data_IF_382438398952
#
_entry.id   IF_382438398952
#
_cell.length_a   1.000
_cell.length_b   1.000
_cell.length_c   1.000
_cell.angle_alpha   90.00
_cell.angle_beta   90.00
_cell.angle_gamma   90.00
#
_symmetry.space_group_name_H-M   'P 1'
#
loop_
_entity.id
_entity.type
_entity.pdbx_description
1 polymer ?
#
# COMPACT_ATOMS: atom_id res chain seq x y z
N UNK A 1 -42.01 -27.44 -90.51
CA UNK A 1 -40.75 -27.69 -90.72
C UNK A 1 -40.21 -27.41 -89.52
N UNK A 2 -39.74 -28.93 -89.02
CA UNK A 2 -38.46 -29.67 -88.66
C UNK A 2 -37.07 -28.61 -88.74
N UNK A 3 -37.15 -28.35 -87.12
CA UNK A 3 -35.77 -29.16 -86.27
C UNK A 3 -34.15 -29.14 -86.93
N UNK A 4 -33.67 -28.62 -86.43
CA UNK A 4 -32.45 -28.81 -85.30
C UNK A 4 -30.86 -28.46 -85.65
N UNK A 5 -30.55 -28.49 -84.02
CA UNK A 5 -29.04 -28.26 -83.85
C UNK A 5 -28.21 -26.81 -83.38
N UNK A 6 -27.78 -26.19 -82.78
CA UNK A 6 -26.46 -27.18 -81.56
C UNK A 6 -25.90 -26.13 -80.19
N UNK A 7 -26.14 -26.42 -79.39
CA UNK A 7 -25.09 -25.97 -78.25
C UNK A 7 -24.07 -24.50 -78.34
N UNK A 8 -24.19 -23.71 -77.60
CA UNK A 8 -22.93 -23.93 -76.29
C UNK A 8 -23.13 -23.18 -75.08
N UNK A 9 -22.62 -23.78 -74.34
CA UNK A 9 -22.74 -23.49 -72.47
C UNK A 9 -21.65 -22.08 -72.58
N UNK A 10 -21.90 -21.00 -72.23
CA UNK A 10 -20.96 -20.22 -71.54
C UNK A 10 -20.97 -19.57 -69.82
N UNK A 11 -20.12 -20.25 -68.77
CA UNK A 11 -20.02 -20.10 -67.68
C UNK A 11 -20.10 -18.68 -67.23
N UNK A 12 -20.72 -17.92 -67.00
CA UNK A 12 -20.84 -16.69 -65.88
C UNK A 12 -21.83 -16.74 -64.60
N UNK A 13 -21.33 -17.57 -63.91
CA UNK A 13 -21.10 -17.60 -62.40
C UNK A 13 -21.50 -16.03 -61.54
N UNK A 14 -23.01 -15.68 -61.47
CA UNK A 14 -23.29 -14.67 -60.74
C UNK A 14 -22.91 -15.27 -59.01
N UNK A 15 -21.00 -14.31 -59.23
CA UNK A 15 -20.68 -14.63 -57.66
C UNK A 15 -21.15 -13.57 -56.84
N UNK A 16 -22.17 -13.62 -56.10
CA UNK A 16 -23.02 -12.62 -54.90
C UNK A 16 -22.00 -12.94 -53.55
N UNK A 17 -20.98 -11.64 -53.40
CA UNK A 17 -20.13 -11.58 -52.41
C UNK A 17 -21.24 -11.47 -51.39
N UNK A 18 -21.64 -12.04 -50.58
CA UNK A 18 -22.21 -11.86 -49.16
C UNK A 18 -21.10 -12.03 -48.37
N UNK A 19 -20.85 -10.37 -48.03
CA UNK A 19 -19.74 -10.43 -47.02
C UNK A 19 -20.65 -9.82 -45.90
N UNK A 20 -21.12 -10.78 -45.22
CA UNK A 20 -21.81 -10.83 -43.61
C UNK A 20 -20.96 -9.35 -43.00
N UNK A 21 -21.03 -8.18 -43.36
CA UNK A 21 -20.60 -7.33 -42.30
C UNK A 21 -21.36 -7.09 -40.72
N UNK A 22 -20.60 -7.93 -40.05
CA UNK A 22 -20.58 -8.60 -38.79
C UNK A 22 -20.58 -7.17 -38.32
N UNK A 23 -21.01 -6.15 -37.89
CA UNK A 23 -21.25 -5.04 -37.21
C UNK A 23 -21.37 -5.35 -35.76
N UNK A 24 -19.96 -5.35 -34.95
CA UNK A 24 -20.28 -5.46 -33.58
C UNK A 24 -21.44 -4.75 -33.13
N UNK A 25 -22.56 -5.51 -32.63
CA UNK A 25 -23.39 -5.24 -31.40
C UNK A 25 -22.92 -4.73 -30.42
N UNK A 26 -23.25 -3.37 -30.36
CA UNK A 26 -22.58 -2.41 -29.16
C UNK A 26 -23.52 -3.39 -28.36
N UNK A 27 -22.78 -3.68 -27.01
CA UNK A 27 -23.66 -4.47 -25.82
C UNK A 27 -24.44 -3.14 -25.37
N UNK A 28 -25.42 -2.94 -25.44
CA UNK A 28 -26.31 -1.83 -24.24
C UNK A 28 -26.23 -2.26 -22.89
N UNK A 29 -25.73 -1.19 -22.06
CA UNK A 29 -25.60 -1.52 -20.37
C UNK A 29 -27.12 -2.17 -20.09
N UNK A 30 -26.96 -2.89 -19.90
CA UNK A 30 -28.38 -3.98 -18.78
C UNK A 30 -27.47 -5.17 -18.31
N UNK A 31 -28.67 -5.49 -17.42
CA UNK A 31 -28.13 -6.41 -15.94
C UNK A 31 -28.17 -7.84 -16.71
N UNK A 32 -27.18 -8.74 -16.31
CA UNK A 32 -26.81 -10.00 -16.62
C UNK A 32 -26.60 -10.92 -15.49
N UNK A 33 -27.01 -12.51 -16.24
CA UNK A 33 -26.24 -13.26 -15.01
C UNK A 33 -25.40 -14.13 -16.09
N UNK A 34 -24.50 -14.68 -15.74
CA UNK A 34 -23.57 -16.20 -15.94
C UNK A 34 -23.89 -17.06 -14.81
N UNK A 35 -25.15 -18.18 -15.25
CA UNK A 35 -25.51 -19.34 -15.14
C UNK A 35 -24.51 -20.31 -14.38
N UNK A 36 -24.53 -21.10 -13.13
CA UNK A 36 -24.23 -22.27 -12.85
C UNK A 36 -23.71 -23.44 -14.19
N UNK A 37 -22.66 -23.47 -14.29
CA UNK A 37 -21.89 -24.54 -15.70
C UNK A 37 -21.98 -24.15 -16.43
N UNK A 38 -22.15 -23.04 -16.55
CA UNK A 38 -22.18 -22.20 -18.23
C UNK A 38 -20.81 -21.60 -18.26
N UNK A 39 -20.26 -21.19 -19.23
CA UNK A 39 -19.15 -20.53 -19.93
C UNK A 39 -19.95 -18.95 -20.39
N UNK A 40 -19.58 -18.10 -20.77
CA UNK A 40 -19.97 -16.40 -21.29
C UNK A 40 -18.32 -16.15 -21.83
N UNK A 41 -18.59 -16.02 -23.10
CA UNK A 41 -17.23 -15.31 -23.58
C UNK A 41 -17.16 -13.87 -23.69
N UNK A 42 -18.93 -13.33 -24.06
CA UNK A 42 -18.89 -11.70 -24.23
C UNK A 42 -18.60 -11.51 -23.32
N UNK A 43 -17.88 -9.70 -23.45
CA UNK A 43 -18.45 -9.02 -22.91
C UNK A 43 -19.97 -7.95 -22.54
N UNK A 44 -19.23 -8.05 -21.03
CA UNK A 44 -20.93 -7.17 -20.51
C UNK A 44 -20.48 -5.65 -20.15
N UNK A 45 -21.76 -4.94 -20.21
CA UNK A 45 -21.55 -3.97 -19.80
C UNK A 45 -22.54 -3.35 -18.51
N UNK A 46 -22.37 -2.38 -18.26
CA UNK A 46 -23.45 -1.99 -16.90
C UNK A 46 -23.39 -0.44 -16.86
N UNK A 47 -24.54 0.13 -16.43
CA UNK A 47 -24.88 1.56 -16.04
C UNK A 47 -25.94 1.53 -15.26
N UNK A 48 -26.17 3.17 -14.14
CA UNK A 48 -27.60 2.95 -14.05
C UNK A 48 -28.10 1.93 -12.49
N UNK A 49 -28.82 1.53 -12.81
CA UNK A 49 -29.05 0.20 -11.52
C UNK A 49 -28.83 -0.93 -11.52
N UNK A 50 -27.82 -1.62 -12.91
CA UNK A 50 -28.03 -2.55 -13.25
C UNK A 50 -26.95 -3.80 -12.51
N UNK A 51 -27.32 -5.03 -12.57
CA UNK A 51 -26.59 -6.20 -11.54
C UNK A 51 -26.16 -6.66 -12.59
N UNK A 52 -25.12 -7.61 -12.30
CA UNK A 52 -23.88 -8.47 -12.86
C UNK A 52 -23.97 -9.40 -11.72
N UNK A 53 -24.63 -10.59 -12.33
CA UNK A 53 -24.46 -11.58 -10.97
C UNK A 53 -23.42 -13.09 -12.01
N UNK A 54 -22.84 -13.27 -11.25
CA UNK A 54 -22.17 -14.55 -11.84
C UNK A 54 -22.20 -15.54 -10.51
N UNK A 55 -23.00 -16.60 -11.19
CA UNK A 55 -23.28 -17.80 -9.84
C UNK A 55 -22.21 -18.93 -9.78
N UNK A 56 -22.29 -19.23 -8.39
CA UNK A 56 -20.97 -20.45 -8.23
C UNK A 56 -20.82 -21.34 -9.36
N UNK A 57 -20.14 -21.61 -9.78
CA UNK A 57 -19.69 -22.57 -10.70
C UNK A 57 -20.14 -21.80 -12.48
N UNK A 58 -20.50 -21.08 -12.45
CA UNK A 58 -20.54 -20.09 -13.75
C UNK A 58 -19.04 -19.54 -14.24
N UNK A 59 -18.76 -19.31 -15.45
CA UNK A 59 -17.94 -18.81 -15.85
C UNK A 59 -17.65 -17.79 -16.93
N UNK A 60 -17.30 -15.90 -16.24
CA UNK A 60 -17.12 -15.25 -17.21
C UNK A 60 -16.08 -15.23 -17.43
N UNK A 61 -15.61 -15.59 -19.11
CA UNK A 61 -14.16 -16.04 -19.77
C UNK A 61 -13.67 -15.20 -20.63
N UNK A 62 -13.36 -13.78 -20.84
CA UNK A 62 -13.47 -12.65 -21.91
C UNK A 62 -12.03 -12.48 -22.32
N UNK A 63 -11.94 -12.11 -24.09
CA UNK A 63 -10.40 -12.12 -24.16
C UNK A 63 -9.87 -10.74 -24.08
N UNK A 64 -10.89 -9.86 -23.60
CA UNK A 64 -10.61 -8.14 -23.40
C UNK A 64 -11.07 -7.68 -22.17
N UNK A 65 -11.70 -6.90 -21.49
CA UNK A 65 -12.22 -6.51 -20.54
C UNK A 65 -13.57 -7.22 -20.37
N UNK A 66 -13.58 -8.09 -19.20
CA UNK A 66 -14.54 -8.53 -18.88
C UNK A 66 -16.02 -8.29 -18.89
N UNK A 67 -16.40 -6.53 -17.48
CA UNK A 67 -17.33 -5.82 -17.31
C UNK A 67 -16.68 -4.26 -17.91
N UNK A 68 -17.81 -3.87 -18.62
CA UNK A 68 -17.31 -2.14 -18.78
C UNK A 68 -18.69 -1.63 -17.96
N UNK A 69 -18.19 -0.62 -16.79
CA UNK A 69 -19.34 0.46 -15.98
C UNK A 69 -19.05 1.60 -17.51
N UNK A 70 -20.09 1.73 -17.31
CA UNK A 70 -20.26 2.98 -18.71
C UNK A 70 -21.22 3.51 -18.34
N UNK A 71 -21.46 5.16 -17.51
CA UNK A 71 -22.13 5.84 -17.40
C UNK A 71 -22.72 6.10 -16.19
N UNK A 72 -23.16 7.00 -15.69
CA UNK A 72 -23.29 6.90 -14.34
C UNK A 72 -24.28 5.92 -13.50
N UNK A 73 -24.09 5.60 -12.38
CA UNK A 73 -24.95 4.74 -11.57
C UNK A 73 -26.00 5.50 -10.71
N UNK A 74 -27.35 5.32 -10.87
CA UNK A 74 -28.18 6.22 -10.36
C UNK A 74 -29.35 5.46 -8.96
N UNK A 75 -29.87 6.10 -8.14
CA UNK A 75 -30.36 5.22 -7.00
C UNK A 75 -29.70 5.37 -6.50
N UNK A 76 -30.04 4.71 -5.03
CA UNK A 76 -29.56 4.22 -3.81
C UNK A 76 -28.18 2.85 -3.78
N UNK A 77 -28.95 2.23 -4.47
CA UNK A 77 -28.11 0.69 -4.87
C UNK A 77 -27.16 0.86 -6.07
N UNK A 78 -27.38 1.79 -7.25
CA UNK A 78 -26.12 1.95 -7.74
C UNK A 78 -25.88 0.80 -8.88
N UNK A 79 -24.73 0.34 -9.53
CA UNK A 79 -24.28 -0.70 -10.03
C UNK A 79 -23.78 -1.69 -9.46
N UNK A 80 -24.24 -2.89 -9.32
CA UNK A 80 -23.23 -4.00 -7.90
C UNK A 80 -23.19 -5.02 -9.44
N UNK A 81 -21.95 -5.74 -9.04
CA UNK A 81 -21.49 -7.04 -9.60
C UNK A 81 -21.60 -8.32 -8.32
N UNK A 82 -21.95 -9.20 -8.46
CA UNK A 82 -21.48 -10.39 -7.51
C UNK A 82 -21.01 -11.55 -8.02
N UNK A 83 -20.01 -11.70 -7.78
CA UNK A 83 -19.15 -12.58 -8.55
C UNK A 83 -19.06 -14.23 -7.26
N UNK A 84 -19.49 -14.83 -7.14
CA UNK A 84 -19.65 -16.47 -6.85
C UNK A 84 -19.15 -17.37 -7.63
N UNK A 85 -18.36 -17.38 -9.15
CA UNK A 85 -17.82 -17.98 -9.82
C UNK A 85 -16.64 -17.05 -9.94
N UNK A 86 -16.62 -17.78 -11.74
CA UNK A 86 -15.17 -17.24 -12.06
C UNK A 86 -15.38 -15.65 -13.18
N UNK A 87 -14.54 -15.07 -13.04
CA UNK A 87 -13.90 -14.29 -13.68
C UNK A 87 -13.11 -14.44 -14.28
N UNK A 88 -12.36 -14.64 -15.53
CA UNK A 88 -11.25 -14.36 -16.32
C UNK A 88 -11.29 -13.47 -17.27
N UNK A 89 -10.20 -12.42 -17.72
CA UNK A 89 -10.34 -11.44 -18.42
C UNK A 89 -8.73 -11.80 -18.91
N UNK A 90 -8.38 -11.45 -20.48
CA UNK A 90 -7.14 -10.99 -21.21
C UNK A 90 -6.96 -9.86 -20.84
N UNK A 91 -7.28 -8.51 -20.28
CA UNK A 91 -7.29 -7.45 -20.29
C UNK A 91 -7.57 -7.20 -18.47
N UNK A 92 -8.71 -5.81 -18.26
CA UNK A 92 -9.41 -5.88 -16.85
C UNK A 92 -10.62 -6.73 -16.72
N UNK A 93 -10.98 -7.16 -15.18
CA UNK A 93 -12.28 -8.32 -15.10
C UNK A 93 -13.37 -6.73 -15.12
N UNK A 94 -12.80 -5.38 -14.38
CA UNK A 94 -14.00 -4.60 -14.45
C UNK A 94 -13.14 -3.26 -15.02
N UNK A 95 -13.74 -2.60 -16.06
CA UNK A 95 -12.84 -1.32 -16.23
C UNK A 95 -14.23 -0.44 -16.14
N UNK A 96 -13.95 0.87 -16.64
CA UNK A 96 -15.04 2.22 -16.49
C UNK A 96 -14.75 2.81 -17.87
N UNK A 97 -15.84 3.10 -18.87
CA UNK A 97 -15.58 4.02 -19.72
C UNK A 97 -16.35 5.26 -19.88
N UNK A 98 -16.42 6.29 -20.44
CA UNK A 98 -17.04 7.76 -20.30
C UNK A 98 -16.40 7.75 -18.64
N UNK A 99 -17.29 9.21 -18.53
CA UNK A 99 -17.85 9.68 -16.85
C UNK A 99 -18.44 8.51 -16.22
N UNK A 100 -18.25 7.81 -15.19
CA UNK A 100 -18.55 7.63 -14.58
C UNK A 100 -19.15 7.75 -13.18
N UNK A 101 -19.90 7.80 -12.01
CA UNK A 101 -20.34 8.64 -10.78
C UNK A 101 -21.31 7.35 -10.03
N UNK A 102 -21.50 7.60 -8.68
CA UNK A 102 -22.61 7.39 -8.00
C UNK A 102 -21.98 6.01 -7.59
N UNK A 103 -23.00 4.80 -6.58
CA UNK A 103 -22.67 3.71 -6.57
C UNK A 103 -22.16 2.88 -7.01
N UNK A 104 -21.20 1.90 -6.81
CA UNK A 104 -20.64 0.88 -7.64
C UNK A 104 -20.37 -0.11 -6.16
N UNK A 105 -21.32 -1.06 -6.41
CA UNK A 105 -20.55 -2.13 -5.15
C UNK A 105 -19.90 -3.12 -6.04
N UNK A 106 -18.87 -4.08 -5.60
CA UNK A 106 -18.46 -5.45 -6.32
C UNK A 106 -18.49 -6.12 -4.69
N UNK A 107 -19.33 -7.28 -5.12
CA UNK A 107 -18.71 -8.51 -3.39
C UNK A 107 -18.32 -9.64 -4.86
N UNK A 108 -17.26 -10.11 -3.97
CA UNK A 108 -16.64 -11.20 -4.92
C UNK A 108 -16.44 -12.48 -3.90
N UNK A 109 -17.24 -13.45 -3.68
CA UNK A 109 -17.20 -14.40 -2.98
C UNK A 109 -16.43 -15.95 -3.95
N UNK A 110 -16.41 -15.65 -5.30
CA UNK A 110 -15.60 -16.32 -6.30
C UNK A 110 -14.27 -16.26 -6.52
N UNK A 111 -13.68 -16.43 -7.98
CA UNK A 111 -12.66 -16.45 -8.32
C UNK A 111 -12.67 -14.97 -9.23
N UNK A 112 -11.52 -13.79 -9.23
CA UNK A 112 -11.47 -13.20 -10.34
C UNK A 112 -9.84 -13.19 -10.55
N UNK A 113 -9.72 -13.17 -12.01
CA UNK A 113 -8.17 -13.60 -12.53
C UNK A 113 -8.05 -12.80 -13.92
N UNK A 114 -7.13 -11.33 -13.69
CA UNK A 114 -7.17 -10.77 -14.98
C UNK A 114 -5.81 -10.63 -15.69
N UNK A 115 -5.67 -10.49 -16.76
CA UNK A 115 -4.39 -10.56 -17.52
C UNK A 115 -3.91 -8.98 -17.28
N UNK A 116 -4.44 -8.00 -16.73
CA UNK A 116 -4.11 -6.28 -16.49
C UNK A 116 -4.79 -5.86 -15.08
N UNK A 117 -5.02 -4.79 -15.20
CA UNK A 117 -5.99 -4.36 -13.26
C UNK A 117 -7.06 -5.77 -13.32
N UNK A 118 -7.34 -5.43 -11.94
CA UNK A 118 -9.16 -6.23 -11.89
C UNK A 118 -10.29 -5.39 -11.91
N UNK A 119 -9.79 -4.02 -11.41
CA UNK A 119 -10.72 -3.28 -11.30
C UNK A 119 -10.10 -1.90 -11.49
N UNK A 120 -10.65 -1.36 -12.45
CA UNK A 120 -9.85 0.30 -12.84
C UNK A 120 -10.72 1.21 -12.73
N UNK A 121 -10.80 2.79 -12.30
CA UNK A 121 -11.35 3.78 -12.06
C UNK A 121 -10.66 4.92 -13.40
N UNK A 122 -11.31 4.72 -14.49
CA UNK A 122 -10.08 5.75 -15.40
C UNK A 122 -10.79 7.10 -15.65
N UNK A 123 -11.56 7.90 -14.75
CA UNK A 123 -11.64 9.13 -15.26
C UNK A 123 -11.67 9.86 -13.40
N UNK A 124 -11.90 10.97 -13.44
CA UNK A 124 -11.87 11.83 -11.96
C UNK A 124 -12.74 11.33 -10.75
N UNK A 125 -14.03 10.39 -11.49
CA UNK A 125 -14.85 9.82 -10.15
C UNK A 125 -15.57 10.76 -9.25
N UNK A 126 -16.28 12.05 -9.89
CA UNK A 126 -16.73 12.85 -8.83
C UNK A 126 -18.06 12.72 -8.75
N UNK A 127 -18.31 12.63 -7.18
CA UNK A 127 -19.28 11.95 -6.54
C UNK A 127 -19.17 10.18 -6.61
N UNK A 128 -18.48 9.65 -6.87
CA UNK A 128 -18.11 8.70 -7.17
C UNK A 128 -18.20 7.55 -5.61
N UNK A 129 -19.24 6.25 -5.39
CA UNK A 129 -18.50 5.81 -4.46
C UNK A 129 -18.72 4.32 -4.70
N UNK A 130 -17.23 3.62 -4.49
CA UNK A 130 -16.77 2.34 -4.49
C UNK A 130 -16.83 1.42 -3.18
N UNK A 131 -17.63 0.60 -3.75
CA UNK A 131 -17.45 -0.31 -2.39
C UNK A 131 -17.17 -1.87 -2.78
N UNK A 132 -16.20 -2.30 -2.63
CA UNK A 132 -15.55 -3.71 -2.43
C UNK A 132 -15.54 -4.19 -1.54
N UNK A 133 -16.40 -5.71 -1.57
CA UNK A 133 -16.18 -6.66 -0.59
C UNK A 133 -15.54 -8.01 -1.07
N UNK A 134 -14.14 -8.23 -0.85
CA UNK A 134 -13.68 -9.81 -1.30
C UNK A 134 -13.40 -10.73 0.11
N UNK A 135 -14.07 -11.84 -0.47
CA UNK A 135 -13.98 -12.75 0.60
C UNK A 135 -13.28 -13.78 0.10
N UNK A 136 -12.94 -14.27 -1.05
CA UNK A 136 -12.10 -15.17 -2.14
C UNK A 136 -11.04 -14.25 -2.74
N UNK A 137 -10.98 -14.80 -3.91
CA UNK A 137 -9.41 -14.57 -4.61
C UNK A 137 -9.88 -13.15 -5.81
N UNK A 138 -8.63 -12.27 -5.63
CA UNK A 138 -8.78 -11.54 -6.96
C UNK A 138 -7.45 -11.25 -7.11
N UNK A 139 -6.96 -11.70 -8.78
CA UNK A 139 -5.39 -11.89 -8.71
C UNK A 139 -5.25 -11.19 -10.29
N UNK A 140 -4.34 -10.69 -9.97
CA UNK A 140 -3.59 -9.32 -11.48
C UNK A 140 -2.44 -9.69 -11.96
N UNK A 141 -2.27 -10.02 -13.05
CA UNK A 141 -0.63 -11.00 -13.51
C UNK A 141 -0.09 -9.44 -13.47
N UNK A 142 -0.36 -8.15 -15.15
CA UNK A 142 0.64 -7.30 -15.26
C UNK A 142 0.22 -6.27 -14.45
N UNK A 143 -0.97 -5.78 -14.15
CA UNK A 143 -1.42 -4.90 -13.97
C UNK A 143 -1.91 -4.60 -12.28
N UNK A 144 -2.13 -3.69 -11.79
CA UNK A 144 -2.75 -3.95 -10.02
C UNK A 144 -3.80 -4.49 -10.15
N UNK A 145 -4.51 -5.01 -8.90
CA UNK A 145 -5.92 -5.48 -8.53
C UNK A 145 -6.77 -4.43 -8.61
N UNK A 146 -6.76 -3.48 -8.09
CA UNK A 146 -7.72 -2.36 -8.07
C UNK A 146 -6.44 -0.72 -8.13
N UNK A 147 -6.58 -0.52 -9.76
CA UNK A 147 -6.19 0.58 -10.80
C UNK A 147 -6.80 1.78 -10.52
N UNK A 148 -7.00 2.54 -8.95
CA UNK A 148 -7.95 3.70 -8.93
C UNK A 148 -7.16 5.24 -9.12
N UNK A 149 -5.73 5.35 -9.78
CA UNK A 149 -5.31 6.38 -10.04
C UNK A 149 -6.03 7.53 -10.60
N UNK A 150 -6.70 6.88 -11.57
CA UNK A 150 -7.86 8.19 -12.18
C UNK A 150 -8.68 8.45 -11.67
N UNK A 151 -9.02 8.11 -10.21
CA UNK A 151 -9.90 8.59 -9.27
C UNK A 151 -9.43 9.71 -8.98
N UNK A 152 -9.28 11.49 -9.22
CA UNK A 152 -8.92 12.33 -8.67
C UNK A 152 -9.64 13.38 -8.11
N UNK A 153 -11.02 12.67 -8.08
CA UNK A 153 -11.50 14.16 -7.14
C UNK A 153 -11.57 13.67 -5.54
N UNK A 154 -12.03 14.94 -4.76
CA UNK A 154 -11.80 15.10 -3.37
C UNK A 154 -13.58 14.60 -3.37
N UNK A 155 -14.27 14.35 -4.04
CA UNK A 155 -15.37 14.13 -3.87
C UNK A 155 -16.10 12.06 -3.78
N UNK A 156 -14.89 11.42 -4.16
CA UNK A 156 -14.83 10.19 -4.42
C UNK A 156 -14.56 9.90 -3.14
N UNK A 157 -15.79 8.51 -3.06
CA UNK A 157 -15.56 7.75 -1.27
C UNK A 157 -15.42 6.60 -2.25
N UNK A 158 -14.54 5.56 -1.29
CA UNK A 158 -14.06 4.03 -1.54
C UNK A 158 -14.04 3.17 -0.41
N UNK A 159 -14.71 2.25 -0.35
CA UNK A 159 -14.35 1.56 0.99
C UNK A 159 -13.83 0.02 0.24
N UNK A 160 -13.05 -0.92 0.72
CA UNK A 160 -13.15 -1.97 0.44
C UNK A 160 -12.57 -2.72 1.82
N UNK A 161 -13.32 -3.74 1.63
CA UNK A 161 -12.99 -4.90 2.53
C UNK A 161 -12.81 -6.43 2.29
N UNK A 162 -11.17 -6.56 2.66
CA UNK A 162 -10.56 -7.57 2.20
C UNK A 162 -10.84 -8.56 3.16
N UNK A 163 -11.13 -9.73 3.10
CA UNK A 163 -11.16 -10.89 3.79
C UNK A 163 -10.89 -12.54 3.65
N UNK A 164 -10.28 -12.15 1.75
CA UNK A 164 -9.76 -13.11 1.11
C UNK A 164 -7.94 -12.54 0.73
N UNK A 165 -8.12 -13.20 -0.67
CA UNK A 165 -6.69 -12.36 -1.03
C UNK A 165 -7.19 -11.71 -2.09
N UNK A 166 -6.39 -10.76 -1.98
CA UNK A 166 -5.94 -9.82 -3.51
C UNK A 166 -3.82 -9.88 -3.83
N UNK A 167 -3.38 -10.47 -4.88
CA UNK A 167 -2.39 -10.12 -5.29
C UNK A 167 -2.26 -9.42 -6.60
N UNK A 168 -1.05 -8.99 -6.60
CA UNK A 168 -0.51 -8.67 -7.92
C UNK A 168 0.82 -9.26 -8.32
N UNK A 169 1.03 -10.07 -9.51
CA UNK A 169 1.97 -10.95 -9.92
C UNK A 169 3.60 -9.77 -10.15
N UNK A 170 3.03 -9.04 -10.82
CA UNK A 170 3.95 -7.48 -11.88
C UNK A 170 3.85 -6.50 -11.03
N UNK A 171 3.20 -6.42 -10.01
CA UNK A 171 2.73 -4.74 -10.17
C UNK A 171 2.32 -4.78 -8.74
N UNK A 172 2.10 -3.23 -8.18
CA UNK A 172 1.60 -2.53 -6.74
C UNK A 172 0.23 -3.61 -7.17
N UNK A 173 -0.25 -4.26 -5.73
CA UNK A 173 -1.73 -4.84 -5.50
C UNK A 173 -2.75 -3.55 -5.80
N UNK A 174 -3.05 -2.16 -4.52
CA UNK A 174 -3.68 -1.84 -4.92
C UNK A 174 -3.10 0.14 -4.82
N UNK A 175 -3.13 0.78 -6.46
CA UNK A 175 -3.01 1.94 -6.10
C UNK A 175 -4.46 2.86 -6.35
N UNK A 176 -3.87 3.78 -5.21
CA UNK A 176 -4.93 4.28 -4.52
C UNK A 176 -5.17 5.79 -5.65
N UNK A 177 -6.47 6.29 -5.28
CA UNK A 177 -6.86 7.45 -5.76
C UNK A 177 -6.90 8.91 -5.28
N UNK A 178 -7.94 9.69 -5.06
CA UNK A 178 -8.52 11.09 -3.98
C UNK A 178 -9.71 10.75 -3.13
N UNK A 179 -9.49 11.57 -2.63
CA UNK A 179 -11.19 11.54 -1.83
C UNK A 179 -10.87 11.03 -0.21
N UNK A 180 -12.27 10.47 -0.23
CA UNK A 180 -12.12 9.58 1.00
C UNK A 180 -12.06 8.00 0.87
N UNK A 181 -11.25 7.38 1.51
CA UNK A 181 -10.92 6.08 1.80
C UNK A 181 -10.20 5.36 2.66
N UNK A 182 -10.94 3.88 2.71
CA UNK A 182 -11.55 3.55 3.71
C UNK A 182 -11.02 1.62 3.62
N UNK A 183 -9.81 1.15 3.97
CA UNK A 183 -9.41 -0.16 3.55
C UNK A 183 -9.47 -0.63 5.13
N UNK A 184 -10.03 -1.72 4.74
CA UNK A 184 -10.41 -2.58 5.90
C UNK A 184 -9.55 -4.21 5.41
N UNK A 185 -8.71 -4.81 6.19
CA UNK A 185 -7.88 -5.65 5.88
C UNK A 185 -8.26 -6.89 6.85
N UNK A 186 -9.06 -8.27 6.76
CA UNK A 186 -8.53 -9.35 7.48
C UNK A 186 -8.34 -10.73 6.72
N UNK A 187 -7.74 -10.31 5.30
CA UNK A 187 -7.47 -11.50 4.59
C UNK A 187 -5.87 -11.04 4.15
N UNK A 188 -5.24 -11.39 2.53
CA UNK A 188 -3.89 -10.95 2.27
C UNK A 188 -3.77 -9.84 1.69
N UNK A 189 -3.27 -8.79 1.45
CA UNK A 189 -3.05 -8.41 0.19
C UNK A 189 -1.84 -8.17 -0.05
N UNK A 190 -1.28 -8.84 -1.28
CA UNK A 190 0.35 -9.17 -1.71
C UNK A 190 0.31 -8.60 -2.98
N UNK A 191 2.32 -7.79 -3.48
CA UNK A 191 2.57 -7.64 -4.43
C UNK A 191 3.63 -8.56 -4.50
N UNK A 192 4.14 -9.07 -5.41
CA UNK A 192 5.19 -10.17 -5.61
C UNK A 192 6.45 -8.91 -6.78
N UNK A 193 7.39 -9.72 -6.91
CA UNK A 193 8.60 -9.34 -7.77
C UNK A 193 8.98 -7.46 -7.98
N UNK A 194 9.35 -7.43 -6.34
CA UNK A 194 9.66 -5.91 -6.30
C UNK A 194 8.66 -4.76 -6.25
N UNK A 195 7.23 -4.89 -6.12
CA UNK A 195 6.72 -4.33 -6.41
C UNK A 195 5.88 -3.80 -4.61
N UNK A 196 4.74 -2.91 -4.68
CA UNK A 196 4.25 -2.47 -3.31
C UNK A 196 2.91 -3.07 -3.16
N UNK A 197 2.55 -3.27 -1.98
CA UNK A 197 1.07 -4.07 -1.92
C UNK A 197 -0.08 -2.44 -1.77
N UNK A 198 0.12 -1.58 -1.43
CA UNK A 198 -0.20 -0.36 -1.76
C UNK A 198 0.65 0.56 -2.26
N UNK A 199 0.04 1.95 -2.67
CA UNK A 199 0.65 2.58 -3.51
C UNK A 199 -0.46 3.81 -3.74
N UNK A 200 -0.06 5.48 -3.36
CA UNK A 200 -0.27 6.76 -4.31
C UNK A 200 1.12 6.68 -4.82
N UNK A 201 0.94 6.91 -5.88
CA UNK A 201 1.45 7.43 -6.83
C UNK A 201 1.83 8.51 -7.83
N UNK A 202 0.29 10.01 -7.64
CA UNK A 202 0.19 10.55 -7.89
C UNK A 202 -0.25 11.84 -7.23
N UNK A 203 1.04 12.79 -7.12
CA UNK A 203 0.49 14.27 -6.24
C UNK A 203 -1.01 14.94 -6.49
N UNK A 204 -0.95 14.69 -7.21
CA UNK A 204 -2.79 15.53 -7.62
C UNK A 204 -4.03 14.20 -6.59
N UNK A 205 -3.40 12.86 -6.20
CA UNK A 205 -4.17 12.48 -5.58
C UNK A 205 -4.44 12.65 -4.47
N UNK A 206 -2.93 12.94 -3.58
CA UNK A 206 -2.70 13.01 -2.72
C UNK A 206 -2.79 14.86 -2.14
N UNK A 207 -3.03 15.64 -3.32
CA UNK A 207 -3.19 17.12 -2.65
C UNK A 207 -4.85 17.26 -2.75
N UNK A 208 -5.50 15.87 -3.23
CA UNK A 208 -7.22 15.92 -3.18
C UNK A 208 -7.80 15.01 -2.46
N UNK A 209 -6.47 14.28 -1.30
CA UNK A 209 -7.02 13.13 -0.75
C UNK A 209 -7.28 13.91 0.26
N UNK A 210 -8.58 13.38 1.26
CA UNK A 210 -9.28 14.57 2.43
C UNK A 210 -9.11 13.20 3.45
N UNK A 211 -9.31 12.15 3.63
CA UNK A 211 -8.68 11.06 4.51
C UNK A 211 -8.45 9.68 3.96
N UNK A 212 -7.54 8.96 4.68
CA UNK A 212 -7.12 7.61 4.47
C UNK A 212 -7.06 6.87 5.81
N UNK A 213 -7.75 5.75 5.38
CA UNK A 213 -7.85 5.05 6.75
C UNK A 213 -7.43 3.63 6.78
N UNK A 214 -6.82 2.85 7.01
CA UNK A 214 -6.39 1.64 7.07
C UNK A 214 -6.59 1.47 8.74
N UNK A 215 -7.12 -0.60 8.37
CA UNK A 215 -7.59 -1.33 9.56
C UNK A 215 -7.02 -2.68 9.57
N UNK A 216 -5.75 -2.90 9.90
CA UNK A 216 -5.30 -4.49 9.28
C UNK A 216 -5.73 -4.80 10.41
N UNK A 217 -6.57 -5.89 10.85
CA UNK A 217 -7.12 -6.14 11.46
C UNK A 217 -6.28 -7.40 12.00
N UNK A 218 -6.79 -8.39 13.06
CA UNK A 218 -5.95 -9.71 13.58
C UNK A 218 -5.95 -10.57 12.20
N UNK A 219 -4.91 -11.09 11.93
CA UNK A 219 -4.43 -12.50 10.94
C UNK A 219 -4.47 -12.01 9.35
N UNK A 220 -4.58 -10.47 9.30
CA UNK A 220 -4.93 -9.28 8.14
C UNK A 220 -3.15 -9.77 7.80
N UNK A 221 -3.04 -9.16 6.48
CA UNK A 221 -1.36 -9.34 6.32
C UNK A 221 -1.39 -8.47 4.85
N UNK A 222 -0.19 -7.42 4.63
CA UNK A 222 -0.12 -6.47 3.76
C UNK A 222 1.45 -6.83 3.41
N UNK A 223 1.72 -7.20 2.43
CA UNK A 223 3.11 -7.70 2.21
C UNK A 223 3.52 -7.36 0.88
N UNK A 224 4.51 -6.50 1.07
CA UNK A 224 5.46 -5.67 -0.25
C UNK A 224 6.83 -6.53 -0.53
N UNK A 225 7.12 -6.20 -1.67
CA UNK A 225 8.27 -7.21 -1.83
C UNK A 225 9.55 -6.12 -1.95
N UNK A 226 8.85 -4.56 -2.27
CA UNK A 226 9.61 -3.38 -2.12
C UNK A 226 9.10 -2.46 -1.09
N UNK A 227 8.44 -1.74 -0.86
CA UNK A 227 7.23 -1.11 0.03
C UNK A 227 5.98 -1.74 0.16
N UNK A 228 5.78 -1.83 2.05
CA UNK A 228 4.23 -2.70 2.03
C UNK A 228 3.35 -1.60 1.76
N UNK A 229 3.32 -0.75 2.08
CA UNK A 229 2.52 0.42 1.32
C UNK A 229 3.10 2.31 1.46
N UNK A 230 3.81 2.54 -0.07
CA UNK A 230 4.20 3.89 -0.25
C UNK A 230 3.23 5.32 -0.18
N UNK A 231 3.24 6.22 -0.13
CA UNK A 231 3.09 7.60 -0.27
C UNK A 231 3.68 7.98 -1.17
N UNK A 232 4.14 8.19 -2.45
CA UNK A 232 4.61 9.07 -2.83
C UNK A 232 3.79 10.33 -3.32
N UNK A 233 4.43 11.30 -2.87
CA UNK A 233 3.72 12.83 -3.34
C UNK A 233 4.81 13.82 -2.56
N UNK A 234 5.30 13.97 -3.95
CA UNK A 234 6.71 15.38 -4.04
C UNK A 234 5.76 16.53 -3.50
N UNK A 235 4.69 16.85 -2.76
CA UNK A 235 3.88 17.72 -2.88
C UNK A 235 3.61 18.40 -1.08
N UNK A 236 4.14 19.45 -0.82
CA UNK A 236 4.30 20.17 0.21
C UNK A 236 2.77 21.03 0.44
N UNK A 237 1.94 20.73 -0.36
CA UNK A 237 0.44 21.52 -0.06
C UNK A 237 -0.41 20.56 0.21
N UNK A 238 -0.25 18.98 0.73
CA UNK A 238 -1.63 18.23 1.43
C UNK A 238 -1.83 18.75 2.43
N UNK A 239 -3.21 18.35 2.83
CA UNK A 239 -3.88 18.57 3.86
C UNK A 239 -4.37 17.37 4.98
N UNK A 240 -3.81 16.53 4.01
CA UNK A 240 -4.37 14.89 3.78
C UNK A 240 -4.32 14.56 5.71
N UNK A 241 -5.32 13.68 6.22
CA UNK A 241 -5.81 13.31 7.56
C UNK A 241 -5.38 11.42 7.05
N UNK A 242 -4.80 10.91 7.62
CA UNK A 242 -3.95 9.83 7.30
C UNK A 242 -3.71 8.75 8.56
N UNK A 243 -4.86 7.74 8.85
CA UNK A 243 -4.84 7.01 9.77
C UNK A 243 -4.53 5.24 9.11
N UNK A 244 -3.63 5.16 10.09
CA UNK A 244 -3.18 3.76 10.33
C UNK A 244 -3.39 2.56 11.11
N UNK A 245 -4.14 1.62 11.47
CA UNK A 245 -4.27 0.98 12.70
C UNK A 245 -4.05 -0.53 12.21
N UNK A 246 -2.68 -1.12 12.93
CA UNK A 246 -2.53 -2.31 12.57
C UNK A 246 -2.61 -3.18 13.66
N UNK A 247 -3.08 -4.71 13.15
CA UNK A 247 -3.45 -5.48 14.57
C UNK A 247 -2.72 -6.84 14.01
N UNK A 248 -2.43 -7.04 12.58
CA UNK A 248 -2.22 -8.02 11.51
C UNK A 248 -0.34 -7.84 11.42
N UNK A 249 -0.04 -8.39 10.21
CA UNK A 249 1.26 -7.73 9.64
C UNK A 249 1.44 -7.00 8.46
N UNK A 250 2.00 -6.53 8.69
CA UNK A 250 2.43 -5.24 7.97
C UNK A 250 3.76 -5.60 7.39
N UNK A 251 4.20 -6.34 5.87
CA UNK A 251 5.47 -6.62 6.23
C UNK A 251 5.82 -6.26 4.55
N UNK A 252 7.20 -4.82 4.54
CA UNK A 252 7.75 -4.31 3.32
C UNK A 252 8.70 -4.94 2.85
N UNK A 253 9.39 -6.46 3.18
CA UNK A 253 10.47 -7.07 2.32
C UNK A 253 11.56 -6.47 2.17
N UNK A 254 12.03 -6.35 1.17
CA UNK A 254 13.25 -4.92 1.43
C UNK A 254 13.66 -3.85 1.18
N UNK A 255 12.18 -3.00 1.01
CA UNK A 255 11.91 -1.91 1.57
C UNK A 255 11.15 -1.59 2.80
N UNK A 256 10.73 -0.37 2.97
CA UNK A 256 9.94 -0.24 4.05
C UNK A 256 8.39 -0.77 4.61
N UNK A 257 8.00 -1.23 5.43
CA UNK A 257 6.74 -1.76 5.66
C UNK A 257 5.72 -0.40 5.42
N UNK A 258 6.02 1.19 6.04
CA UNK A 258 5.40 2.24 5.47
C UNK A 258 6.26 3.15 5.15
N UNK A 259 6.08 3.65 3.85
CA UNK A 259 7.38 4.63 3.41
C UNK A 259 6.10 5.85 2.96
N UNK A 260 6.16 7.18 3.89
CA UNK A 260 5.48 8.13 3.85
C UNK A 260 6.57 9.73 3.53
N UNK A 261 7.84 9.39 3.65
CA UNK A 261 8.73 10.35 4.05
C UNK A 261 8.67 11.46 2.67
N UNK A 262 8.01 11.33 1.84
CA UNK A 262 7.57 12.04 0.75
C UNK A 262 6.34 13.17 1.28
N UNK A 263 5.59 12.96 2.06
CA UNK A 263 4.58 13.60 3.08
C UNK A 263 5.35 14.77 3.87
N UNK A 264 5.89 15.60 3.20
CA UNK A 264 6.75 17.11 4.11
C UNK A 264 5.78 18.43 4.46
N UNK A 265 4.42 18.26 4.25
CA UNK A 265 3.81 19.39 4.44
C UNK A 265 3.06 19.11 5.80
N UNK A 266 3.00 19.75 6.39
CA UNK A 266 3.11 20.45 7.90
C UNK A 266 1.33 20.32 8.04
N UNK A 267 0.98 20.45 7.21
CA UNK A 267 -0.69 20.68 7.22
C UNK A 267 -1.26 19.20 7.22
N UNK A 268 -0.31 18.09 6.77
CA UNK A 268 -1.03 16.49 6.94
C UNK A 268 -1.00 15.74 8.69
N UNK A 269 -1.76 15.21 8.83
CA UNK A 269 -2.21 14.84 9.95
C UNK A 269 -1.89 13.53 9.79
N UNK A 270 -0.50 12.79 10.87
CA UNK A 270 -0.40 11.39 9.94
C UNK A 270 -0.62 10.97 11.52
N UNK A 271 -1.46 9.55 11.61
CA UNK A 271 -1.56 8.85 12.88
C UNK A 271 -1.07 7.40 12.78
N UNK A 272 -0.21 6.79 13.10
CA UNK A 272 0.16 5.73 13.02
C UNK A 272 -0.08 4.61 14.77
N UNK A 273 -1.10 3.35 14.75
CA UNK A 273 -1.22 3.00 15.37
C UNK A 273 -0.59 1.71 15.31
N UNK A 274 0.11 0.39 16.13
CA UNK A 274 0.71 -0.62 15.92
C UNK A 274 -0.34 -1.17 17.32
N UNK A 275 -1.25 -1.61 17.44
CA UNK A 275 -1.65 -2.77 18.40
C UNK A 275 -0.55 -3.53 18.51
N UNK A 276 -1.76 -4.12 19.96
CA UNK A 276 0.00 -5.34 20.58
C UNK A 276 -0.03 -6.51 20.05
N UNK A 277 -1.17 -6.84 18.94
CA UNK A 277 -1.03 -8.02 17.74
C UNK A 277 -0.28 -7.73 16.51
N UNK A 278 -0.18 -6.25 16.35
CA UNK A 278 0.61 -5.75 15.22
C UNK A 278 1.99 -6.11 15.29
N UNK A 279 2.51 -6.43 13.91
CA UNK A 279 3.28 -6.51 13.38
C UNK A 279 3.85 -5.31 12.21
N UNK A 280 4.71 -4.30 12.65
CA UNK A 280 5.47 -3.92 11.22
C UNK A 280 6.77 -4.15 10.93
N UNK A 281 7.42 -4.66 9.98
CA UNK A 281 8.69 -4.63 9.68
C UNK A 281 9.12 -4.85 7.96
N UNK A 282 10.76 -4.69 8.52
CA UNK A 282 11.25 -4.53 6.86
C UNK A 282 12.19 -5.72 7.41
N UNK A 283 12.73 -5.93 6.18
CA UNK A 283 13.76 -7.12 6.18
C UNK A 283 15.06 -6.10 6.10
N UNK A 284 15.35 -5.25 5.09
CA UNK A 284 16.56 -4.80 4.78
C UNK A 284 16.45 -3.26 5.07
N UNK A 285 15.34 -2.52 4.75
CA UNK A 285 15.22 -0.83 5.02
C UNK A 285 14.67 -0.75 6.45
N UNK A 286 14.19 0.54 6.38
CA UNK A 286 13.80 1.10 7.88
C UNK A 286 12.08 0.10 7.76
N UNK A 287 11.74 0.00 8.81
CA UNK A 287 10.81 -0.54 9.48
C UNK A 287 9.74 0.52 8.97
N UNK A 288 9.58 1.69 9.08
CA UNK A 288 8.38 2.87 8.72
C UNK A 288 9.53 4.34 8.70
N UNK A 289 9.03 4.92 7.96
CA UNK A 289 8.93 6.56 7.38
C UNK A 289 7.88 7.42 7.48
N UNK A 290 7.26 8.04 8.94
CA UNK A 290 5.73 8.21 8.58
C UNK A 290 5.57 9.03 8.47
N UNK A 291 6.23 10.30 7.96
CA UNK A 291 6.41 11.41 7.16
C UNK A 291 6.09 12.49 8.29
N UNK A 292 6.31 13.82 8.11
CA UNK A 292 6.49 15.25 8.52
C UNK A 292 5.56 15.01 9.83
N UNK A 293 5.88 15.43 10.92
CA UNK A 293 4.94 15.61 11.85
C UNK A 293 4.05 14.24 12.42
N UNK A 294 4.50 13.43 11.93
CA UNK A 294 3.38 11.72 12.20
C UNK A 294 3.52 11.91 14.26
N UNK A 295 2.55 10.77 14.37
CA UNK A 295 2.32 10.17 15.62
C UNK A 295 2.50 8.90 15.42
N UNK A 296 3.29 8.55 15.96
CA UNK A 296 3.62 6.73 16.20
C UNK A 296 3.51 6.35 17.43
N UNK A 297 2.07 5.87 17.63
CA UNK A 297 1.80 5.31 18.88
C UNK A 297 2.25 3.39 18.40
N UNK A 298 3.11 2.66 19.52
CA UNK A 298 3.37 1.24 19.36
C UNK A 298 3.13 0.50 20.71
N UNK A 299 1.71 -0.21 20.42
CA UNK A 299 1.98 -1.51 21.45
C UNK A 299 2.34 -2.88 21.05
N UNK A 300 2.78 -3.19 19.89
CA UNK A 300 3.20 -4.14 19.06
C UNK A 300 4.75 -4.19 18.97
N UNK A 301 5.03 -5.06 17.69
CA UNK A 301 6.13 -4.72 16.83
C UNK A 301 6.33 -4.04 15.76
N UNK A 302 7.31 -3.00 16.11
CA UNK A 302 7.87 -2.51 14.82
C UNK A 302 9.55 -2.91 14.84
N UNK A 303 10.04 -3.52 13.74
CA UNK A 303 11.40 -3.44 13.22
C UNK A 303 11.85 -3.30 12.12
N UNK A 304 13.52 -3.22 11.71
CA UNK A 304 14.14 -3.59 11.00
C UNK A 304 14.74 -4.81 11.32
N UNK A 305 14.56 -6.16 10.26
CA UNK A 305 15.06 -7.34 10.45
C UNK A 305 16.34 -7.82 10.49
N UNK A 306 17.11 -7.44 9.42
CA UNK A 306 18.43 -7.59 8.75
C UNK A 306 19.32 -6.91 9.80
N UNK A 307 20.11 -7.41 10.69
CA UNK A 307 21.14 -6.71 11.56
C UNK A 307 22.58 -6.61 10.58
N UNK A 308 22.63 -7.18 9.20
CA UNK A 308 23.08 -6.16 8.38
C UNK A 308 23.43 -5.22 7.69
N UNK A 309 22.12 -4.28 7.77
CA UNK A 309 21.20 -3.65 7.15
C UNK A 309 21.56 -1.79 8.22
N UNK A 310 21.49 -1.22 7.04
CA UNK A 310 21.20 0.42 8.24
C UNK A 310 19.86 0.32 8.55
N UNK A 311 18.68 -0.22 8.22
CA UNK A 311 17.74 -0.12 8.37
C UNK A 311 16.85 0.11 10.16
N UNK A 312 16.59 1.56 10.07
CA UNK A 312 16.16 1.73 11.42
C UNK A 312 14.55 1.18 11.95
N UNK A 313 14.11 1.14 13.15
CA UNK A 313 12.83 0.92 13.52
C UNK A 313 12.13 2.32 13.29
N UNK A 314 12.26 2.97 13.44
CA UNK A 314 11.48 4.51 12.64
C UNK A 314 12.26 5.69 12.51
N UNK A 315 12.52 5.92 11.64
CA UNK A 315 13.45 7.12 10.90
C UNK A 315 11.79 8.09 10.25
N UNK A 316 12.37 9.37 10.60
CA UNK A 316 11.98 10.21 10.11
C UNK A 316 12.37 11.56 9.30
N UNK A 317 13.49 10.32 8.69
CA UNK A 317 14.27 11.36 7.58
C UNK A 317 14.72 13.08 7.97
N UNK A 318 14.65 14.32 7.18
CA UNK A 318 14.86 15.60 8.00
C UNK A 318 14.25 16.27 8.94
N UNK A 319 13.21 14.99 8.55
CA UNK A 319 11.31 15.71 9.76
C UNK A 319 11.44 15.34 10.88
N UNK A 320 10.73 15.52 11.62
CA UNK A 320 10.57 15.37 13.04
C UNK A 320 8.61 14.88 13.10
N UNK A 321 8.34 14.15 14.82
CA UNK A 321 7.21 13.82 14.82
C UNK A 321 7.33 13.32 16.89
N UNK A 322 5.92 12.43 17.30
CA UNK A 322 5.66 11.80 17.73
C UNK A 322 6.11 10.61 17.67
N UNK A 323 6.15 9.79 18.96
CA UNK A 323 6.81 8.35 18.76
C UNK A 323 6.11 8.23 20.38
N UNK A 324 5.08 7.46 21.06
CA UNK A 324 5.28 6.88 22.16
C UNK A 324 5.02 5.30 21.91
N UNK A 325 6.18 4.81 22.31
CA UNK A 325 6.17 3.42 22.94
C UNK A 325 5.61 2.87 24.14
N UNK A 326 4.20 2.15 23.31
CA UNK A 326 3.26 2.01 24.77
C UNK A 326 4.74 1.18 25.66
N UNK A 327 3.61 0.19 27.06
CA UNK A 327 3.83 -0.56 27.80
C UNK A 327 3.50 -2.00 26.83
N UNK A 328 5.09 -3.09 26.82
CA UNK A 328 4.85 -4.30 25.80
C UNK A 328 5.21 -3.84 24.58
N UNK A 329 5.18 -2.78 23.82
CA UNK A 329 5.52 -2.34 22.58
C UNK A 329 7.16 -2.09 22.81
N UNK A 330 7.73 -2.76 21.48
CA UNK A 330 8.85 -2.79 21.08
C UNK A 330 9.23 -2.34 19.64
N UNK A 331 10.40 -1.23 19.45
CA UNK A 331 11.23 -0.44 18.35
C UNK A 331 12.29 -1.10 18.35
N UNK A 332 12.68 -1.78 17.10
CA UNK A 332 13.88 -2.50 16.96
C UNK A 332 14.30 -1.89 15.60
N UNK A 333 15.38 -1.32 15.41
CA UNK A 333 15.70 -1.32 14.33
C UNK A 333 17.35 -1.84 13.77
N UNK A 334 17.92 -1.89 13.09
CA UNK A 334 19.20 -2.81 12.69
C UNK A 334 20.34 -2.11 13.02
N UNK A 335 19.54 -0.99 12.79
CA UNK A 335 21.08 0.57 13.03
C UNK A 335 20.27 1.28 14.77
N UNK A 336 19.54 1.95 14.17
CA UNK A 336 19.00 2.73 15.37
C UNK A 336 17.50 2.33 15.86
N UNK A 337 17.02 2.22 16.75
CA UNK A 337 15.53 1.98 16.98
C UNK A 337 14.94 3.05 16.69
N UNK A 338 14.74 4.45 16.62
CA UNK A 338 14.33 5.41 16.07
C UNK A 338 15.70 6.73 15.51
N UNK A 339 15.39 7.16 14.61
CA UNK A 339 16.02 8.56 14.07
C UNK A 339 15.45 9.43 13.17
N UNK A 340 16.25 10.23 13.02
CA UNK A 340 15.50 11.56 12.24
C UNK A 340 16.58 12.94 12.58
N UNK A 341 15.96 14.08 11.90
CA UNK A 341 16.74 15.41 11.90
C UNK A 341 15.92 16.64 12.40
N UNK A 342 14.53 16.60 12.54
CA UNK A 342 13.83 17.39 12.92
C UNK A 342 13.40 17.51 14.39
N UNK A 343 12.24 18.06 15.13
CA UNK A 343 12.02 18.64 16.58
C UNK A 343 10.92 16.89 16.55
N UNK A 344 11.40 16.03 17.57
CA UNK A 344 11.13 15.18 18.38
C UNK A 344 10.98 14.82 19.76
N UNK A 345 9.89 14.07 20.02
CA UNK A 345 9.03 13.70 21.62
C UNK A 345 8.64 12.30 21.33
N UNK A 346 9.81 11.72 22.37
CA UNK A 346 9.78 10.39 22.51
C UNK A 346 8.93 10.12 23.67
N UNK A 347 8.20 9.49 23.91
CA UNK A 347 7.36 8.83 25.29
C UNK A 347 7.63 7.02 25.45
N UNK A 348 8.39 6.84 26.16
CA UNK A 348 9.44 5.12 25.92
C UNK A 348 8.12 4.62 27.23
N UNK A 349 6.75 4.23 27.53
CA UNK A 349 6.58 4.16 28.44
C UNK A 349 6.89 2.41 29.69
N UNK A 350 6.48 2.48 30.78
CA UNK A 350 7.34 1.77 31.56
C UNK A 350 6.68 0.28 30.89
N UNK A 351 8.06 -0.54 30.41
CA UNK A 351 7.57 -2.17 29.66
C UNK A 351 7.49 -2.34 28.96
N UNK A 352 8.14 -0.32 27.75
CA UNK A 352 8.57 -0.27 26.15
C UNK A 352 9.90 -0.48 26.18
N UNK A 353 10.21 -0.60 25.17
CA UNK A 353 11.84 -1.44 24.84
C UNK A 353 11.99 -0.66 23.26
N UNK A 354 12.74 -0.32 23.58
CA UNK A 354 13.85 0.52 22.00
C UNK A 354 14.78 0.30 21.95
N UNK A 355 15.28 -0.28 20.90
CA UNK A 355 16.68 -0.52 20.17
C UNK A 355 17.33 -0.75 19.56
N UNK A 356 18.33 0.07 19.05
CA UNK A 356 19.08 0.08 17.79
C UNK A 356 20.36 -1.07 18.29
N UNK A 357 20.18 -1.72 17.51
CA UNK A 357 21.18 -2.95 17.40
C UNK A 357 22.68 -2.68 17.14
N UNK A 358 22.97 -1.76 16.12
CA UNK A 358 24.18 -1.64 15.81
C UNK A 358 24.31 0.17 15.86
N UNK A 359 23.38 0.45 16.81
CA UNK A 359 23.38 1.77 16.77
C UNK A 359 22.81 2.52 17.88
N UNK A 360 22.25 3.75 17.83
CA UNK A 360 21.77 4.45 18.89
C UNK A 360 20.29 3.99 19.39
N UNK A 361 19.81 3.37 20.62
CA UNK A 361 18.33 3.48 20.89
C UNK A 361 17.63 4.40 20.07
N UNK A 362 17.68 5.75 20.31
CA UNK A 362 17.73 6.73 19.83
C UNK A 362 18.70 7.74 18.90
N UNK A 363 18.51 7.89 17.72
CA UNK A 363 19.76 8.85 17.07
C UNK A 363 19.30 9.60 16.71
N UNK A 364 19.24 11.46 16.74
CA UNK A 364 18.87 12.37 16.40
C UNK A 364 20.16 13.28 15.82
N UNK A 365 19.80 13.57 14.18
CA UNK A 365 20.89 14.48 14.11
C UNK A 365 20.55 15.76 13.44
N UNK A 366 20.17 16.41 14.63
CA UNK A 366 19.37 17.42 14.83
C UNK A 366 20.46 18.76 15.22
N UNK A 367 20.06 19.95 14.46
CA UNK A 367 20.60 21.19 14.37
C UNK A 367 21.10 21.98 15.92
N UNK A 368 21.32 22.85 16.56
CA UNK A 368 21.76 23.06 17.68
C UNK A 368 20.85 23.82 18.58
N UNK A 369 20.04 24.33 17.66
CA UNK A 369 18.52 25.04 18.03
C UNK A 369 17.51 24.00 18.21
N UNK A 370 17.45 22.97 17.82
CA UNK A 370 16.14 22.45 17.70
C UNK A 370 16.67 21.22 18.77
N UNK A 371 15.05 20.69 19.52
CA UNK A 371 14.98 20.23 21.05
C UNK A 371 14.51 19.10 20.99
N UNK A 372 15.11 17.77 21.01
CA UNK A 372 14.70 16.24 21.07
C UNK A 372 14.25 16.75 22.39
N UNK A 373 12.86 15.85 22.65
CA UNK A 373 12.43 15.78 23.79
C UNK A 373 12.23 14.22 24.36
N UNK A 374 12.93 13.46 25.66
CA UNK A 374 12.41 12.27 25.55
C UNK A 374 12.15 12.04 27.08
N UNK A 375 10.80 10.94 27.22
CA UNK A 375 10.42 11.02 28.06
C UNK A 375 10.47 9.25 28.56
N UNK A 376 11.62 8.57 29.47
CA UNK A 376 11.46 7.49 29.57
C UNK A 376 11.66 7.05 30.77
N UNK A 377 9.89 5.47 30.69
CA UNK A 377 9.79 5.04 32.04
C UNK A 377 10.08 3.57 31.54
N UNK A 378 10.94 3.15 30.18
CA UNK A 378 10.56 2.16 30.10
C UNK A 378 12.80 1.35 30.02
N UNK A 379 13.00 0.74 29.08
CA UNK A 379 14.06 0.64 28.46
C UNK A 379 14.75 1.13 27.05
N UNK A 380 15.69 2.28 27.04
CA UNK A 380 15.99 2.46 25.49
C UNK A 380 17.23 2.10 25.43
N UNK A 381 18.38 1.21 24.51
CA UNK A 381 19.21 0.56 24.18
C UNK A 381 20.18 1.28 22.71
N UNK A 382 21.11 1.59 22.96
CA UNK A 382 21.77 0.96 22.22
C UNK A 382 23.28 -0.69 21.84
N UNK A 383 23.30 -0.79 21.45
CA UNK A 383 23.86 -2.43 21.28
C UNK A 383 24.51 -1.77 19.91
N UNK A 384 25.58 -3.10 20.00
CA UNK A 384 26.28 -3.71 18.86
C UNK A 384 26.05 -5.22 18.73
N UNK A 385 25.51 -5.75 17.53
CA UNK A 385 25.31 -7.29 17.07
C UNK A 385 26.39 -7.16 16.26
N UNK A 386 26.89 -6.72 15.26
CA UNK A 386 28.24 -7.03 14.46
C UNK A 386 27.79 -6.46 13.05
N UNK A 387 26.98 -5.01 12.92
CA UNK A 387 26.83 -4.60 11.41
C UNK A 387 28.19 -4.46 10.76
N UNK A 388 28.63 -4.56 9.83
CA UNK A 388 29.49 -4.41 8.65
C UNK A 388 29.75 -2.53 8.98
N UNK A 389 30.99 -2.49 8.83
CA UNK A 389 30.75 -1.06 8.54
C UNK A 389 30.38 -0.57 7.38
N UNK A 390 29.80 0.84 7.06
CA UNK A 390 28.90 1.84 6.18
C UNK A 390 29.92 1.50 4.45
N UNK A 391 31.03 1.33 4.78
CA UNK A 391 32.07 0.82 3.77
C UNK A 391 31.61 -0.38 3.02
N UNK A 392 30.91 -1.39 4.05
CA UNK A 392 31.24 -3.18 3.62
C UNK A 392 32.27 -4.08 4.19
N UNK A 393 32.98 -3.57 5.01
CA UNK A 393 34.69 -4.61 5.17
C UNK A 393 33.87 -4.87 6.39
N UNK A 394 33.88 -6.66 6.59
CA UNK A 394 33.43 -7.01 7.43
C UNK A 394 34.89 -7.42 8.42
N UNK A 395 35.84 -6.47 8.13
CA UNK A 395 36.77 -6.75 9.11
C UNK A 395 37.04 -5.17 10.72
N UNK A 396 35.67 -4.25 10.22
CA UNK A 396 35.59 -3.45 11.17
C UNK A 396 34.31 -3.11 11.20
N UNK A 397 33.38 -3.73 12.04
CA UNK A 397 31.92 -3.45 12.59
C UNK A 397 31.98 -1.38 12.71
N UNK A 398 31.44 -0.78 12.73
CA UNK A 398 31.43 0.70 12.73
C UNK A 398 30.13 0.50 13.52
N UNK A 399 29.65 1.50 14.78
CA UNK A 399 28.29 1.33 15.68
C UNK A 399 28.52 2.08 16.85
N UNK A 400 28.43 3.15 16.89
CA UNK A 400 28.19 4.07 18.23
C UNK A 400 27.71 3.12 19.32
N UNK A 401 26.42 2.92 19.26
CA UNK A 401 25.71 2.16 20.14
C UNK A 401 25.04 3.05 21.31
N UNK A 402 25.07 4.07 21.47
CA UNK A 402 24.62 4.55 22.86
C UNK A 402 23.43 4.33 22.70
N UNK A 403 22.45 4.54 23.94
CA UNK A 403 21.07 4.86 24.81
C UNK A 403 20.68 5.86 23.58
N UNK A 404 20.80 6.93 23.89
CA UNK A 404 19.90 8.22 23.50
C UNK A 404 21.44 9.14 22.24
N UNK A 405 21.54 9.19 21.27
CA UNK A 405 22.51 10.41 20.65
C UNK A 405 22.05 11.27 19.98
N UNK A 406 21.95 13.05 20.37
CA UNK A 406 21.81 14.02 19.54
C UNK A 406 22.50 14.87 19.70
N UNK A 407 22.60 15.10 18.34
CA UNK A 407 23.87 16.37 18.30
C UNK A 407 23.13 17.84 18.63
N UNK A 408 21.56 18.00 18.60
CA UNK A 408 21.12 19.46 19.48
C UNK A 408 21.02 19.31 20.31
N UNK A 409 19.84 20.02 20.78
CA UNK A 409 19.36 19.99 22.13
C UNK A 409 18.80 18.93 22.65
N UNK A 410 18.59 18.26 23.71
CA UNK A 410 17.83 17.23 24.24
C UNK A 410 17.77 17.57 26.09
N UNK A 411 16.05 17.14 26.31
CA UNK A 411 15.37 17.58 27.22
C UNK A 411 14.71 15.90 27.41
N UNK A 412 15.22 15.79 28.64
CA UNK A 412 15.71 14.05 28.79
C UNK A 412 14.96 13.59 30.25
N UNK A 413 13.65 13.59 30.41
CA UNK A 413 13.18 12.99 31.95
C UNK A 413 13.68 11.19 32.32
N UNK A 414 14.23 10.60 32.43
CA UNK A 414 14.51 9.23 32.93
C UNK A 414 13.94 8.62 33.91
N UNK A 415 12.70 7.71 34.20
CA UNK A 415 12.96 7.21 35.29
C UNK A 415 12.90 5.63 34.86
N UNK A 416 13.11 5.43 33.63
CA UNK A 416 13.52 3.96 33.12
C UNK A 416 15.05 3.40 33.33
N UNK A 417 15.59 2.65 32.19
CA UNK A 417 17.07 2.47 31.83
C UNK A 417 17.45 3.09 30.49
N UNK A 418 18.00 3.88 30.52
CA UNK A 418 19.29 4.21 29.08
C UNK A 418 20.43 3.61 29.02
N UNK A 419 20.87 3.04 28.44
CA UNK A 419 21.77 1.69 28.26
C UNK A 419 22.90 2.22 26.89
N UNK A 420 23.70 2.14 26.76
CA UNK A 420 24.75 2.07 25.51
C UNK A 420 25.57 0.64 26.09
N UNK A 421 25.41 -0.54 25.19
CA UNK A 421 25.69 -1.81 25.69
C UNK A 421 27.31 -2.35 24.82
N UNK A 422 27.68 -1.37 24.29
CA UNK A 422 28.65 -1.84 23.44
C UNK A 422 28.81 -0.98 22.05
N UNK A 423 30.26 -0.48 21.92
CA UNK A 423 30.52 0.10 20.41
C UNK A 423 31.58 -0.37 20.00
N UNK A 424 31.79 -0.28 18.64
CA UNK A 424 32.76 -0.92 17.48
C UNK A 424 33.13 0.02 16.55
N UNK A 425 34.56 -0.10 15.74
CA UNK A 425 34.50 0.95 14.82
C UNK A 425 35.65 1.90 15.64
N UNK A 426 35.77 3.03 14.41
CA UNK A 426 36.68 4.44 14.66
C UNK A 426 36.09 5.47 13.77
N UNK A 427 35.01 6.58 14.63
CA UNK A 427 34.78 7.54 14.43
C UNK A 427 35.65 8.65 14.07
N UNK A 428 35.63 9.25 12.84
CA UNK A 428 37.18 10.55 12.85
C UNK A 428 38.76 9.71 13.00
N UNK A 429 39.02 8.80 13.37
CA UNK A 429 40.42 8.07 14.04
C UNK A 429 40.54 7.95 15.44
N UNK A 430 39.11 8.52 16.16
CA UNK A 430 39.43 7.68 17.58
C UNK A 430 38.34 6.59 17.42
N UNK A 431 38.72 5.58 18.63
CA UNK A 431 37.64 4.95 19.02
C UNK A 431 36.06 4.74 19.43
N UNK A 432 35.36 4.33 18.89
CA UNK A 432 33.65 4.63 19.09
C UNK A 432 33.79 4.17 20.61
N UNK A 433 32.63 4.81 21.39
CA UNK A 433 32.27 4.75 22.52
C UNK A 433 30.58 4.64 22.75
N UNK A 434 30.17 4.16 23.64
CA UNK A 434 28.84 3.26 24.07
C UNK A 434 28.65 4.04 25.13
N UNK A 435 28.22 5.47 25.03
CA UNK A 435 27.44 6.25 26.16
C UNK A 435 25.90 5.60 26.54
N UNK A 436 25.42 5.99 27.69
CA UNK A 436 23.95 6.03 27.76
C UNK A 436 23.35 6.81 27.44
N UNK A 437 24.21 8.39 27.32
CA UNK A 437 23.57 9.94 26.53
C UNK A 437 24.81 10.50 26.39
N UNK A 438 25.00 10.52 24.85
CA UNK A 438 25.52 11.42 23.66
C UNK A 438 24.78 12.81 23.32
N UNK A 439 25.35 13.73 23.70
CA UNK A 439 24.55 14.82 23.50
C UNK A 439 25.71 16.13 22.92
N UNK A 440 24.58 16.96 22.20
CA UNK A 440 25.45 18.44 21.79
C UNK A 440 26.87 18.31 20.96
N UNK A 441 27.12 16.83 20.02
CA UNK A 441 28.08 16.98 19.11
C UNK A 441 28.20 18.09 18.20
N UNK A 442 28.76 18.97 17.67
CA UNK A 442 28.32 19.67 16.67
C UNK A 442 28.76 18.95 15.22
N UNK A 443 27.67 19.16 14.77
CA UNK A 443 27.50 18.49 13.35
C UNK A 443 29.11 19.55 12.36
#
# INVERSE_FOLDING_TARGET
MNRFFSSSVSYLALLAAATVLSVPFTARADSFTVVTGTTQTGQQTVSGTDIGQIEAGGTLDVPGSAIIWNGAATGPAGVSIVNDGNIISGSRAIDTSGTVSGPFTLRNDGSIESANDTLRINNAFNNGNLHVVNTSSMTSNTGQVFDLNGATSATATVLIENAGTITALENDAIRFGAGTITLINSGTIEAQDGNRALSFDDDGNVETLKSFELVNQLGGKILGTDDAFKISADNNGSSAVISIGNHGLIDGGEGQALDFADLTSPDNVITVTNHATGIIQSQSADAMRPGAGATVTNYGLIQSVDLTSDGDGVDFQDAGGTVVNKAGGQILGAKHGITGDGEMNVDNEAGGLIVGRNGSGINIDSSGDTVVTVTNHGAIRGAVTGLLDDDGDPAVPDGDGDGVDVDGQVALDNYGLIQGTGATGTKDGDLNTADGIAAGAAA
#
